data_IF_782990738692
#
_entry.id   IF_782990738692
#
_cell.length_a   1.000
_cell.length_b   1.000
_cell.length_c   1.000
_cell.angle_alpha   90.00
_cell.angle_beta   90.00
_cell.angle_gamma   90.00
#
_symmetry.space_group_name_H-M   'P 1'
#
loop_
_entity.id
_entity.type
_entity.pdbx_description
1 polymer ?
#
# COMPACT_ATOMS: atom_id res chain seq x y z
N UNK A 1 -12.82 -18.34 2.03
CA UNK A 1 -13.00 -18.01 1.01
C UNK A 1 -12.45 -19.11 -0.08
N UNK A 2 -12.65 -20.04 -1.29
CA UNK A 2 -13.02 -21.11 -1.94
C UNK A 2 -11.52 -20.26 -2.83
N UNK A 3 -10.09 -20.93 -2.92
CA UNK A 3 -9.02 -20.77 -3.60
C UNK A 3 -8.63 -22.14 -4.96
N UNK A 4 -8.50 -20.92 -5.85
CA UNK A 4 -8.64 -22.07 -7.24
C UNK A 4 -7.45 -21.60 -7.91
N UNK A 5 -6.71 -22.96 -8.87
CA UNK A 5 -6.00 -22.66 -10.06
C UNK A 5 -6.65 -23.03 -11.02
N UNK A 6 -5.63 -21.93 -11.98
CA UNK A 6 -6.27 -21.58 -13.49
C UNK A 6 -5.47 -22.95 -13.91
N UNK A 7 -5.88 -23.83 -14.67
CA UNK A 7 -5.47 -24.85 -15.47
C UNK A 7 -5.35 -24.32 -17.06
N UNK A 8 -6.22 -23.93 -17.49
CA UNK A 8 -6.40 -23.69 -19.04
C UNK A 8 -7.50 -22.71 -19.27
N UNK A 9 -7.33 -22.04 -20.35
CA UNK A 9 -8.31 -20.51 -20.52
C UNK A 9 -9.11 -21.29 -21.74
N UNK A 10 -10.46 -21.16 -21.74
CA UNK A 10 -11.26 -22.18 -23.01
C UNK A 10 -11.21 -20.95 -23.75
N UNK A 11 -11.74 -19.88 -23.76
CA UNK A 11 -11.61 -18.81 -25.02
C UNK A 11 -10.65 -17.79 -25.25
N UNK A 12 -8.74 -18.29 -25.33
CA UNK A 12 -7.91 -17.29 -25.04
C UNK A 12 -8.23 -16.59 -26.30
N UNK A 13 -8.66 -16.07 -27.41
CA UNK A 13 -9.29 -15.30 -28.29
C UNK A 13 -9.64 -14.01 -27.84
N UNK A 14 -10.64 -14.27 -26.98
CA UNK A 14 -11.20 -13.25 -26.26
C UNK A 14 -10.48 -12.45 -25.28
N UNK A 15 -8.73 -12.76 -24.98
CA UNK A 15 -8.20 -11.91 -24.37
C UNK A 15 -7.84 -10.50 -24.96
N UNK A 16 -8.15 -10.63 -26.65
CA UNK A 16 -7.47 -9.60 -27.42
C UNK A 16 -8.49 -8.72 -27.87
N UNK A 17 -9.71 -8.92 -28.21
CA UNK A 17 -11.16 -8.60 -28.47
C UNK A 17 -11.89 -8.23 -27.24
N UNK A 18 -11.82 -8.99 -26.63
CA UNK A 18 -12.52 -8.74 -25.36
C UNK A 18 -14.35 -8.42 -25.30
N UNK A 19 -14.63 -9.24 -26.42
CA UNK A 19 -15.94 -9.45 -26.90
C UNK A 19 -17.05 -9.92 -25.32
N UNK A 20 -16.21 -10.99 -25.00
CA UNK A 20 -17.02 -11.77 -23.86
C UNK A 20 -16.51 -11.82 -22.60
N UNK A 21 -16.75 -12.36 -21.75
CA UNK A 21 -15.82 -12.85 -20.51
C UNK A 21 -14.79 -14.02 -20.77
N UNK A 22 -13.77 -13.95 -20.26
CA UNK A 22 -12.86 -15.45 -20.06
C UNK A 22 -13.65 -16.53 -18.91
N UNK A 23 -13.72 -17.70 -20.04
CA UNK A 23 -13.77 -19.01 -19.48
C UNK A 23 -12.59 -19.75 -19.12
N UNK A 24 -12.49 -20.20 -17.71
CA UNK A 24 -11.22 -20.99 -17.63
C UNK A 24 -12.02 -22.37 -16.53
N UNK A 25 -10.69 -22.82 -17.04
CA UNK A 25 -11.05 -24.49 -16.13
C UNK A 25 -9.77 -24.08 -14.93
N UNK A 26 -10.58 -24.43 -13.75
CA UNK A 26 -10.06 -24.89 -11.79
C UNK A 26 -10.26 -25.66 -11.42
N UNK A 27 -8.88 -25.60 -10.58
CA UNK A 27 -8.91 -26.71 -9.86
C UNK A 27 -9.43 -26.56 -8.31
N UNK A 28 -9.68 -26.75 -7.13
CA UNK A 28 -9.64 -26.48 -5.88
C UNK A 28 -8.01 -26.67 -5.16
N UNK A 29 -7.35 -24.94 -4.87
CA UNK A 29 -6.22 -25.32 -4.03
C UNK A 29 -6.97 -25.35 -2.10
N UNK A 30 -6.62 -26.54 -1.67
CA UNK A 30 -6.62 -26.70 -0.44
C UNK A 30 -5.28 -27.15 0.53
N UNK A 31 -5.63 -26.38 1.98
CA UNK A 31 -4.26 -26.21 2.46
C UNK A 31 -3.83 -27.31 2.76
N UNK A 32 -2.44 -27.66 2.88
CA UNK A 32 -1.72 -28.93 2.78
C UNK A 32 -1.52 -29.06 4.53
N UNK A 33 -1.59 -28.06 5.00
CA UNK A 33 -0.93 -28.08 6.79
C UNK A 33 -1.72 -27.75 7.65
N UNK A 34 -3.26 -28.36 7.48
CA UNK A 34 -4.24 -28.43 8.21
C UNK A 34 -4.13 -28.67 9.54
N UNK A 35 -3.11 -29.59 9.79
CA UNK A 35 -3.34 -30.46 11.40
C UNK A 35 -1.81 -29.78 12.21
N UNK A 36 -1.07 -28.79 10.79
CA UNK A 36 0.08 -28.21 11.79
C UNK A 36 -0.11 -26.58 13.21
N UNK A 37 0.29 -26.76 13.78
CA UNK A 37 0.20 -26.05 14.99
C UNK A 37 1.14 -24.83 14.80
N UNK A 38 0.40 -23.37 14.31
CA UNK A 38 0.85 -22.42 13.45
C UNK A 38 0.69 -21.57 15.11
N UNK A 39 0.52 -21.64 16.24
CA UNK A 39 0.01 -20.64 17.10
C UNK A 39 1.11 -19.91 17.61
N UNK A 40 1.94 -20.13 17.99
CA UNK A 40 3.11 -18.80 17.69
C UNK A 40 3.72 -18.08 16.79
N UNK A 41 3.39 -18.93 15.74
CA UNK A 41 3.91 -18.29 14.75
C UNK A 41 2.61 -16.92 14.18
N UNK A 42 1.47 -16.93 14.91
CA UNK A 42 0.34 -16.57 14.49
C UNK A 42 0.48 -15.38 15.96
N UNK A 43 0.37 -15.43 16.86
CA UNK A 43 0.99 -14.81 17.89
C UNK A 43 2.44 -13.93 17.24
N UNK A 44 3.43 -14.03 16.45
CA UNK A 44 4.89 -13.64 16.73
C UNK A 44 4.35 -12.30 15.39
N UNK A 45 3.11 -12.60 14.55
CA UNK A 45 2.67 -11.84 13.88
C UNK A 45 1.70 -11.00 14.03
N UNK A 46 1.13 -11.24 14.82
CA UNK A 46 -0.15 -10.19 15.30
C UNK A 46 0.17 -9.35 16.22
N UNK A 47 1.15 -9.18 17.15
CA UNK A 47 2.25 -8.72 18.27
C UNK A 47 2.99 -8.17 17.04
N UNK A 48 3.79 -8.53 16.20
CA UNK A 48 4.64 -7.04 15.32
C UNK A 48 3.91 -6.52 14.31
N UNK A 49 2.21 -7.24 13.95
CA UNK A 49 1.48 -6.13 13.56
C UNK A 49 0.94 -4.52 14.16
N UNK A 50 0.56 -5.32 15.21
CA UNK A 50 -0.16 -4.21 16.93
C UNK A 50 1.33 -3.39 16.95
N UNK A 51 2.83 -3.54 17.34
CA UNK A 51 3.87 -2.82 17.44
C UNK A 51 3.58 -1.50 15.79
N UNK A 52 3.88 -2.22 14.93
CA UNK A 52 3.45 -1.26 13.30
C UNK A 52 2.64 -0.09 13.55
N UNK A 53 1.20 -0.81 14.26
CA UNK A 53 0.26 0.47 14.40
C UNK A 53 0.68 1.38 15.85
N UNK A 54 1.37 0.99 16.47
CA UNK A 54 1.67 2.21 17.85
C UNK A 54 2.77 2.48 17.28
N UNK A 55 3.52 2.77 16.34
CA UNK A 55 4.63 3.32 15.59
C UNK A 55 4.25 3.68 14.62
N UNK A 56 3.49 3.63 13.83
CA UNK A 56 2.26 4.48 13.18
C UNK A 56 2.03 6.08 13.61
N UNK A 57 1.52 5.32 14.93
CA UNK A 57 0.77 6.46 15.53
C UNK A 57 2.07 7.56 16.17
N UNK A 58 3.39 6.54 16.65
CA UNK A 58 4.09 8.00 17.41
C UNK A 58 4.94 8.21 16.75
N UNK A 59 5.55 8.47 15.15
CA UNK A 59 5.88 9.08 14.00
C UNK A 59 4.48 9.65 13.61
N UNK A 60 3.60 9.37 13.67
CA UNK A 60 3.04 10.30 12.71
C UNK A 60 2.53 10.55 11.58
N UNK A 61 2.41 9.12 10.65
CA UNK A 61 2.51 9.03 9.52
C UNK A 61 1.31 9.45 8.92
N UNK A 62 1.02 9.87 7.79
CA UNK A 62 -0.40 10.73 7.04
C UNK A 62 -1.18 9.96 6.91
N UNK A 63 -0.86 8.55 6.57
CA UNK A 63 -1.79 7.32 6.15
C UNK A 63 -1.52 6.45 7.40
N UNK A 64 -2.35 5.88 8.47
CA UNK A 64 -2.16 4.84 9.30
C UNK A 64 -3.40 4.18 9.69
N UNK A 65 -3.20 2.73 10.13
CA UNK A 65 -4.27 2.35 11.10
C UNK A 65 -4.75 3.03 12.13
N UNK A 66 -6.01 2.94 12.60
CA UNK A 66 -7.00 3.05 13.78
C UNK A 66 -6.07 2.68 15.07
N UNK A 67 -5.96 3.44 16.05
CA UNK A 67 -5.37 2.59 17.57
C UNK A 67 -6.43 1.63 17.92
N UNK A 68 -7.49 1.80 17.73
CA UNK A 68 -8.93 0.36 18.02
C UNK A 68 -8.29 -0.86 17.60
N UNK A 69 -7.75 -0.51 16.12
CA UNK A 69 -7.31 -2.36 15.37
C UNK A 69 -6.25 -3.01 16.42
N UNK A 70 -5.59 -2.71 17.43
CA UNK A 70 -4.83 -3.54 17.96
C UNK A 70 -5.46 -4.09 18.56
N UNK A 71 -6.24 -3.92 19.16
CA UNK A 71 -7.47 -5.01 19.70
C UNK A 71 -7.82 -6.25 19.05
N UNK A 72 -8.15 -6.05 17.91
CA UNK A 72 -8.66 -6.42 16.88
C UNK A 72 -7.95 -7.35 15.82
N UNK A 73 -7.06 -7.16 15.98
CA UNK A 73 -5.71 -8.09 14.77
C UNK A 73 -5.88 -9.66 15.29
N UNK A 74 -6.26 -10.14 14.49
CA UNK A 74 -6.42 -11.67 14.03
C UNK A 74 -5.52 -12.07 12.83
N UNK A 75 -5.07 -13.48 13.49
CA UNK A 75 -4.15 -13.77 12.25
C UNK A 75 -4.64 -15.04 11.82
N UNK A 76 -5.40 -15.78 13.10
CA UNK A 76 -5.97 -17.18 12.91
C UNK A 76 -6.19 -17.71 11.70
N UNK A 77 -5.77 -19.48 11.72
CA UNK A 77 -6.82 -19.86 10.40
C UNK A 77 -7.97 -19.59 10.89
N UNK A 78 -8.68 -19.01 9.77
CA UNK A 78 -10.27 -18.79 9.22
C UNK A 78 -10.76 -17.72 7.88
N UNK A 79 -12.06 -17.80 7.99
CA UNK A 79 -12.67 -16.66 7.23
C UNK A 79 -12.42 -15.86 7.98
N UNK A 80 -12.21 -15.29 8.57
CA UNK A 80 -12.12 -13.94 9.22
C UNK A 80 -10.81 -14.01 10.56
N UNK A 81 -9.80 -14.62 9.78
CA UNK A 81 -8.40 -14.47 10.34
C UNK A 81 -7.62 -13.93 9.22
N UNK A 82 -6.34 -14.22 8.84
CA UNK A 82 -5.45 -13.97 8.38
C UNK A 82 -6.11 -13.44 6.95
N UNK A 83 -6.83 -14.13 6.24
CA UNK A 83 -7.22 -13.05 4.94
C UNK A 83 -7.84 -11.46 5.11
N UNK A 84 -8.66 -11.45 6.25
CA UNK A 84 -9.08 -10.11 7.05
C UNK A 84 -8.38 -9.20 7.19
N UNK A 85 -6.72 -9.78 7.85
CA UNK A 85 -5.85 -8.72 8.21
C UNK A 85 -4.67 -8.48 6.58
N UNK A 86 -4.85 -9.41 5.96
CA UNK A 86 -3.68 -9.15 4.65
C UNK A 86 -4.96 -8.48 3.68
N UNK A 87 -6.35 -8.53 3.49
CA UNK A 87 -7.32 -7.57 2.72
C UNK A 87 -6.83 -6.13 3.15
N UNK A 88 -6.86 -5.87 5.19
CA UNK A 88 -6.63 -4.32 5.24
C UNK A 88 -5.51 -4.21 5.82
N UNK A 89 -4.46 -4.74 4.77
CA UNK A 89 -2.94 -4.27 4.98
C UNK A 89 -2.53 -4.00 3.57
N UNK A 90 -3.43 -4.39 2.42
CA UNK A 90 -3.69 -4.34 0.95
C UNK A 90 -4.97 -2.77 0.90
N UNK A 91 -5.60 -2.31 1.70
CA UNK A 91 -6.61 -1.60 1.62
C UNK A 91 -5.24 -0.59 2.09
N UNK A 92 -4.56 -0.64 3.62
CA UNK A 92 -3.64 0.46 3.65
C UNK A 92 -2.36 0.60 2.67
N UNK A 93 -2.14 -0.49 1.74
CA UNK A 93 -0.60 0.00 1.11
C UNK A 93 -1.42 0.63 -0.25
N UNK A 94 -2.71 0.95 -0.15
CA UNK A 94 -3.51 1.22 -1.85
C UNK A 94 -3.68 3.02 -1.35
N UNK A 95 -4.36 3.02 -0.03
CA UNK A 95 -4.54 4.04 0.36
C UNK A 95 -3.35 5.43 0.56
N UNK A 96 -2.00 4.53 1.21
CA UNK A 96 -0.89 4.95 1.62
C UNK A 96 -0.30 5.26 -0.28
N UNK A 97 -0.52 5.01 -1.09
CA UNK A 97 -0.46 5.21 -2.57
C UNK A 97 -1.33 6.76 -2.97
N UNK A 98 -2.85 6.46 -2.56
CA UNK A 98 -3.58 7.64 -3.25
C UNK A 98 -2.62 8.54 -1.86
N UNK A 99 -2.47 8.21 -0.70
CA UNK A 99 -2.21 9.88 0.02
C UNK A 99 -1.44 10.49 -0.10
N UNK A 100 -0.02 9.44 -0.76
CA UNK A 100 1.31 10.29 -1.31
C UNK A 100 0.87 10.93 -2.50
N UNK A 101 0.37 10.66 -3.60
CA UNK A 101 -0.27 11.62 -4.49
C UNK A 101 -1.04 12.35 -4.31
N UNK A 102 -1.51 12.59 -3.03
CA UNK A 102 -2.69 13.71 -2.25
C UNK A 102 -1.59 15.04 -1.90
N UNK A 103 -0.62 14.41 -1.43
CA UNK A 103 0.99 15.21 -0.73
C UNK A 103 1.43 15.63 -1.63
N UNK A 104 1.77 14.77 -3.09
CA UNK A 104 2.23 15.52 -4.04
C UNK A 104 1.19 16.88 -4.36
N UNK A 105 0.21 16.56 -4.66
CA UNK A 105 -0.72 17.82 -5.20
C UNK A 105 -0.78 18.73 -4.46
N UNK A 106 -0.63 18.44 -3.00
CA UNK A 106 -0.59 19.97 -2.21
C UNK A 106 0.57 20.32 -2.37
N UNK A 107 1.86 19.67 -2.17
CA UNK A 107 2.86 20.40 -2.82
C UNK A 107 3.12 21.25 -3.77
N UNK A 108 2.44 20.57 -5.03
CA UNK A 108 2.15 21.72 -6.55
C UNK A 108 1.35 22.60 -5.95
N UNK A 109 0.39 22.72 -5.23
CA UNK A 109 -0.21 23.86 -4.74
C UNK A 109 0.42 24.39 -4.36
N UNK A 110 0.90 24.38 -3.16
CA UNK A 110 1.78 25.03 -2.50
C UNK A 110 3.02 25.79 -3.40
N UNK A 111 3.74 25.18 -3.89
CA UNK A 111 4.90 25.95 -4.75
C UNK A 111 4.16 26.97 -5.60
N UNK A 112 3.00 26.83 -6.68
CA UNK A 112 2.32 27.54 -7.03
C UNK A 112 1.62 29.30 -6.24
N UNK A 113 1.08 28.60 -5.36
CA UNK A 113 0.17 29.70 -4.14
C UNK A 113 1.34 30.46 -3.99
N UNK A 114 2.42 30.36 -3.76
CA UNK A 114 3.92 30.92 -2.91
C UNK A 114 4.52 31.88 -3.86
N UNK A 115 4.19 31.08 -5.20
CA UNK A 115 5.29 31.52 -6.61
C UNK A 115 4.08 33.13 -6.87
N UNK A 116 2.59 32.86 -7.04
CA UNK A 116 2.03 33.55 -7.43
C UNK A 116 1.77 34.99 -5.97
N UNK A 117 2.40 34.45 -4.72
CA UNK A 117 2.16 35.40 -3.54
C UNK A 117 3.24 36.79 -3.61
N UNK A 118 4.37 35.37 -4.28
CA UNK A 118 5.94 36.32 -4.52
C UNK A 118 5.93 37.71 -5.72
N UNK A 119 4.96 37.53 -6.76
CA UNK A 119 4.71 37.78 -7.29
C UNK A 119 3.79 38.96 -7.49
N UNK A 120 2.94 39.39 -5.71
CA UNK A 120 1.91 40.21 -5.76
C UNK A 120 0.25 39.74 -6.25
N UNK A 121 0.31 38.59 -7.25
CA UNK A 121 -0.94 38.51 -7.04
C UNK A 121 -1.89 37.92 -6.41
N UNK A 122 -3.38 38.59 -5.80
CA UNK A 122 -3.61 38.08 -4.94
C UNK A 122 -5.06 36.96 -5.58
N UNK A 123 -4.90 36.28 -5.01
CA UNK A 123 -5.25 34.75 -4.94
C UNK A 123 -6.54 34.15 -4.51
N UNK A 124 -7.63 35.35 -4.59
CA UNK A 124 -9.24 35.10 -4.45
C UNK A 124 -9.40 33.65 -5.02
N UNK A 125 -10.46 33.03 -4.37
CA UNK A 125 -10.80 31.69 -4.79
C UNK A 125 -11.24 31.50 -5.74
N UNK A 126 -10.68 30.48 -6.57
CA UNK A 126 -11.43 30.18 -7.85
C UNK A 126 -10.35 30.15 -9.09
N UNK A 127 -9.15 30.58 -9.31
CA UNK A 127 -8.36 30.51 -10.84
C UNK A 127 -7.77 29.54 -10.72
N UNK A 128 -8.49 28.35 -11.64
CA UNK A 128 -7.70 27.51 -12.45
C UNK A 128 -6.74 27.94 -13.12
N UNK A 129 -5.27 27.55 -12.56
CA UNK A 129 -4.12 27.74 -13.37
C UNK A 129 -3.96 26.79 -14.06
N UNK A 130 -3.49 27.47 -15.54
CA UNK A 130 -2.94 26.49 -16.71
C UNK A 130 -1.39 26.57 -16.58
N UNK A 131 -0.55 24.95 -16.63
CA UNK A 131 0.12 24.86 -15.96
C UNK A 131 0.86 25.25 -17.01
N UNK A 132 0.52 25.45 -18.27
CA UNK A 132 1.73 25.68 -19.57
C UNK A 132 1.98 26.91 -19.43
N UNK A 133 1.23 28.29 -18.55
CA UNK A 133 1.29 29.51 -18.27
C UNK A 133 2.22 30.11 -17.39
N UNK A 134 2.54 28.92 -16.91
CA UNK A 134 3.59 28.93 -15.59
C UNK A 134 5.63 29.46 -16.22
N UNK A 135 6.20 30.26 -15.34
CA UNK A 135 7.52 30.49 -15.79
C UNK A 135 8.43 29.37 -15.91
N UNK A 136 9.23 29.28 -16.72
CA UNK A 136 10.21 28.05 -16.97
C UNK A 136 10.67 27.44 -15.86
N UNK A 137 11.23 28.27 -14.92
CA UNK A 137 11.66 27.96 -13.11
C UNK A 137 10.69 26.91 -12.58
N UNK A 138 9.59 27.30 -12.37
CA UNK A 138 8.63 27.07 -11.68
C UNK A 138 7.76 25.54 -12.70
N UNK A 139 7.36 25.63 -13.86
CA UNK A 139 7.78 24.44 -14.46
C UNK A 139 8.51 23.15 -14.29
N UNK A 140 10.15 23.76 -14.69
CA UNK A 140 11.17 22.49 -14.21
C UNK A 140 11.09 22.38 -12.61
N UNK A 141 10.63 23.02 -11.80
CA UNK A 141 10.28 22.53 -10.11
C UNK A 141 9.03 21.22 -10.29
N UNK A 142 7.99 21.65 -10.89
CA UNK A 142 7.07 20.99 -11.12
C UNK A 142 6.99 19.66 -12.09
N UNK A 143 7.76 19.82 -12.73
CA UNK A 143 8.49 18.52 -13.46
C UNK A 143 9.52 17.81 -12.27
N UNK A 144 10.32 18.02 -11.57
CA UNK A 144 11.52 17.44 -10.93
C UNK A 144 10.63 16.53 -9.99
N UNK A 145 9.45 17.82 -9.09
CA UNK A 145 8.57 17.01 -8.01
C UNK A 145 8.09 16.21 -8.65
N UNK A 146 7.19 16.07 -10.22
CA UNK A 146 6.40 14.85 -10.67
C UNK A 146 7.51 13.82 -10.94
N UNK A 147 8.51 13.47 -11.82
CA UNK A 147 9.50 12.83 -11.84
C UNK A 147 9.82 12.27 -10.54
N UNK A 148 10.41 12.89 -9.68
CA UNK A 148 10.34 12.18 -8.13
C UNK A 148 9.55 11.24 -7.75
N UNK A 149 8.09 12.16 -7.59
CA UNK A 149 7.18 10.54 -7.73
C UNK A 149 6.72 9.62 -8.06
N UNK A 150 6.79 10.11 -9.96
CA UNK A 150 7.09 8.87 -10.85
C UNK A 150 7.90 7.86 -10.07
N UNK A 151 8.99 8.02 -9.72
CA UNK A 151 10.14 7.09 -9.41
C UNK A 151 9.84 6.31 -8.17
N UNK A 152 9.05 7.12 -6.89
CA UNK A 152 8.97 6.39 -5.78
C UNK A 152 7.69 5.89 -5.90
N UNK A 153 6.75 5.88 -6.89
CA UNK A 153 5.65 5.00 -6.77
C UNK A 153 5.66 3.94 -7.62
N UNK A 154 6.52 3.65 -8.45
CA UNK A 154 5.99 2.44 -9.12
C UNK A 154 6.48 1.24 -8.38
N UNK A 155 7.71 1.29 -7.85
CA UNK A 155 8.01 0.25 -6.37
C UNK A 155 7.37 0.13 -5.79
N UNK A 156 6.59 1.37 -5.04
CA UNK A 156 5.89 0.94 -4.54
C UNK A 156 4.34 0.42 -4.82
N UNK A 157 4.17 -0.05 -6.03
CA UNK A 157 2.70 -0.13 -6.79
C UNK A 157 3.19 -1.67 -6.81
N UNK A 158 4.73 -2.15 -7.33
CA UNK A 158 4.79 -3.17 -7.03
C UNK A 158 5.25 -3.92 -5.99
N UNK A 159 5.31 -3.53 -5.01
CA UNK A 159 5.16 -4.19 -3.35
C UNK A 159 4.03 -4.11 -2.97
N UNK A 160 2.85 -3.31 -3.47
CA UNK A 160 1.33 -3.20 -2.68
C UNK A 160 0.57 -4.72 -4.08
N UNK A 161 0.74 -4.86 -4.48
CA UNK A 161 0.17 -6.25 -5.59
C UNK A 161 0.66 -7.52 -5.74
N UNK A 162 2.15 -7.34 -5.99
CA UNK A 162 2.78 -8.51 -6.05
C UNK A 162 2.60 -9.89 -4.94
N UNK A 163 2.48 -9.10 -3.53
CA UNK A 163 2.79 -9.71 -2.63
C UNK A 163 1.21 -11.02 -2.27
N UNK A 164 0.21 -10.13 -2.78
CA UNK A 164 -1.16 -10.91 -2.79
C UNK A 164 -1.33 -11.97 -3.91
N UNK A 165 -0.59 -12.15 -5.01
CA UNK A 165 -0.73 -12.66 -5.70
C UNK A 165 0.16 -14.23 -5.17
N UNK A 166 1.41 -14.09 -4.30
CA UNK A 166 1.53 -14.99 -3.89
C UNK A 166 0.72 -16.13 -2.48
N UNK A 167 0.13 -15.23 -1.31
CA UNK A 167 -0.18 -15.30 -0.36
C UNK A 167 -1.34 -16.54 -1.12
N UNK A 168 -2.60 -16.01 -2.29
CA UNK A 168 -3.55 -17.08 -2.91
C UNK A 168 -2.50 -18.00 -3.57
N UNK A 169 -1.27 -18.19 -4.02
CA UNK A 169 -1.07 -19.22 -4.07
C UNK A 169 -0.07 -20.15 -3.29
N UNK A 170 0.07 -20.10 -2.50
CA UNK A 170 0.53 -20.64 -1.26
C UNK A 170 -0.17 -21.15 -0.93
N UNK A 171 -0.05 -23.32 -0.55
CA UNK A 171 -0.55 -24.04 -0.26
C UNK A 171 -0.41 -24.12 1.47
N UNK A 172 0.26 -23.34 2.15
CA UNK A 172 0.36 -23.12 3.37
C UNK A 172 -0.06 -22.32 4.19
N UNK A 173 -0.88 -22.70 5.60
CA UNK A 173 -1.31 -21.26 6.08
C UNK A 173 0.01 -20.73 6.84
N UNK A 174 1.30 -21.83 7.50
CA UNK A 174 2.43 -21.20 7.85
C UNK A 174 3.17 -20.42 7.18
N UNK A 175 3.72 -20.72 5.41
CA UNK A 175 4.25 -20.06 4.57
C UNK A 175 3.51 -18.49 4.29
N UNK A 176 2.57 -18.29 4.24
CA UNK A 176 1.32 -17.45 4.55
C UNK A 176 2.01 -16.36 5.57
N UNK A 177 1.83 -16.75 6.89
CA UNK A 177 2.26 -16.20 8.06
C UNK A 177 3.90 -15.89 7.92
N UNK A 178 4.83 -16.53 7.24
CA UNK A 178 5.96 -16.01 6.93
C UNK A 178 6.28 -14.99 6.11
N UNK A 179 6.14 -15.13 4.59
CA UNK A 179 5.52 -13.94 3.95
C UNK A 179 5.08 -12.72 4.31
N UNK A 180 3.82 -12.78 5.60
CA UNK A 180 3.08 -11.54 5.79
C UNK A 180 3.76 -10.86 6.91
N UNK A 181 4.80 -12.10 7.73
CA UNK A 181 5.76 -11.51 8.91
C UNK A 181 6.77 -10.57 8.16
N UNK A 182 7.29 -11.18 7.05
CA UNK A 182 8.79 -10.77 6.42
C UNK A 182 8.00 -8.86 5.79
N UNK A 183 6.95 -8.92 5.12
CA UNK A 183 6.29 -7.24 5.08
C UNK A 183 5.94 -6.71 6.03
N UNK A 184 5.61 -7.30 6.97
CA UNK A 184 5.32 -6.38 8.24
C UNK A 184 6.72 -5.85 8.74
N UNK A 185 7.55 -6.59 9.10
CA UNK A 185 9.14 -6.26 9.34
C UNK A 185 9.69 -5.38 8.30
N UNK A 186 9.64 -5.13 7.23
CA UNK A 186 10.17 -4.00 5.92
C UNK A 186 8.90 -2.95 6.23
N UNK A 187 8.28 -3.00 6.50
CA UNK A 187 6.60 -1.88 7.63
C UNK A 187 7.92 -1.34 8.67
N UNK A 188 8.26 -2.02 9.42
CA UNK A 188 8.75 -1.59 10.87
C UNK A 188 9.93 -1.01 10.65
N UNK A 189 10.93 -1.87 9.41
CA UNK A 189 12.27 -1.38 9.36
C UNK A 189 12.15 0.04 9.06
N UNK A 190 11.12 0.41 7.97
CA UNK A 190 10.95 1.94 7.30
C UNK A 190 10.45 2.93 8.58
N UNK A 191 9.27 2.42 9.73
CA UNK A 191 8.61 3.34 10.57
C UNK A 191 10.30 3.54 11.61
N UNK A 192 10.72 2.59 12.03
CA UNK A 192 12.28 2.67 12.78
C UNK A 192 12.90 4.00 11.97
N UNK A 193 13.22 3.65 10.81
CA UNK A 193 14.13 4.86 10.05
C UNK A 193 13.64 5.98 10.32
N UNK A 194 12.60 6.42 10.34
CA UNK A 194 11.52 7.43 9.93
C UNK A 194 11.33 8.15 11.43
N UNK A 195 11.70 7.14 12.56
CA UNK A 195 11.41 7.36 13.80
C UNK A 195 12.62 8.32 14.13
N UNK A 196 13.46 7.16 13.81
CA UNK A 196 14.81 8.13 13.78
C UNK A 196 15.48 9.62 13.36
N UNK A 197 15.10 9.62 11.98
CA UNK A 197 15.07 11.18 11.32
C UNK A 197 14.18 12.09 12.26
N UNK A 198 12.81 11.41 12.81
CA UNK A 198 12.10 12.57 13.69
C UNK A 198 12.91 13.21 14.46
N UNK A 199 13.86 12.21 15.76
CA UNK A 199 14.45 12.40 16.75
C UNK A 199 15.56 13.45 16.56
N UNK A 200 16.66 13.09 15.35
CA UNK A 200 17.65 14.02 14.86
C UNK A 200 17.27 15.19 14.51
N UNK A 201 15.91 15.58 14.02
CA UNK A 201 15.56 16.98 13.46
C UNK A 201 14.39 17.42 14.66
N UNK A 202 14.41 16.73 15.56
CA UNK A 202 13.69 17.62 17.14
C UNK A 202 14.52 18.40 17.93
N UNK A 203 16.09 17.82 17.94
CA UNK A 203 16.49 18.49 18.86
C UNK A 203 16.89 19.85 18.07
#
# INVERSE_FOLDING_TARGET
MERVSIKRIVNPENLSDRSTYLKVVVEPINDTDEAADCSMLEGEVADLFRNIITLQHAVGDYVHFSEELTERVNVDRGDSGLWSTITLWQDFLQQRLVGRQQQVNQTIQTLITDYLQEQGVDLTAGMTIDVNTLPVGLRNELQRVQAEYAEEVQPQLEKAIYPFQLFVQSVSHEERLDMFKEMLQEEKKRLDAKASLKSLFSE
#
